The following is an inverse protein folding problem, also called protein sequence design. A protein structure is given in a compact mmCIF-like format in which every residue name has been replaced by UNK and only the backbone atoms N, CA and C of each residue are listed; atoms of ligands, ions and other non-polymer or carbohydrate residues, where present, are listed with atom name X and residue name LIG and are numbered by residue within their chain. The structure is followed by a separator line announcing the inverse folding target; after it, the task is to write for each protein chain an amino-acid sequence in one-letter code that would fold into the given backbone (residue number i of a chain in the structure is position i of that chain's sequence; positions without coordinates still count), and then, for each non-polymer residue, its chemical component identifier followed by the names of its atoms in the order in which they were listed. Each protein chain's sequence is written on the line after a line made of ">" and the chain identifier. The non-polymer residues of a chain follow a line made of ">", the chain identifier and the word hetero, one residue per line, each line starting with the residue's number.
data_IF_071282123905
#
_entry.id   IF_071282123905
#
_cell.length_a   1.000
_cell.length_b   1.000
_cell.length_c   1.000
_cell.angle_alpha   90.00
_cell.angle_beta   90.00
_cell.angle_gamma   90.00
#
_symmetry.space_group_name_H-M   'P 1'
#
loop_
_entity.id
_entity.type
_entity.pdbx_description
1 polymer ?
#
# COMPACT_ATOMS: atom_id res chain seq x y z
N UNK A 1 0.97 -58.37 13.96
CA UNK A 1 0.74 -57.47 15.03
C UNK A 1 0.14 -55.47 14.34
N UNK A 2 -0.38 -55.82 13.89
CA UNK A 2 -0.61 -54.24 12.69
C UNK A 2 -1.46 -53.49 12.56
N UNK A 3 -2.53 -53.30 13.90
CA UNK A 3 -3.75 -52.41 13.78
C UNK A 3 -3.31 -51.13 14.50
N UNK A 4 -2.17 -50.87 14.99
CA UNK A 4 -2.12 -49.43 15.22
C UNK A 4 -1.14 -48.52 14.10
N UNK A 5 -1.07 -48.54 13.17
CA UNK A 5 -0.73 -47.38 11.63
C UNK A 5 -2.27 -46.85 11.00
N UNK A 6 -3.15 -47.47 11.03
CA UNK A 6 -4.42 -46.94 10.64
C UNK A 6 -5.06 -45.84 11.14
N UNK A 7 -5.37 -45.82 12.08
CA UNK A 7 -5.70 -45.13 13.34
C UNK A 7 -5.14 -43.50 13.11
N UNK A 8 -3.58 -43.95 13.08
CA UNK A 8 -2.80 -42.41 12.96
C UNK A 8 -3.42 -41.81 11.72
N UNK A 9 -2.83 -42.48 10.96
CA UNK A 9 -3.17 -41.65 9.44
C UNK A 9 -4.62 -41.06 9.21
N UNK A 10 -5.92 -42.05 10.21
CA UNK A 10 -6.47 -40.90 10.16
C UNK A 10 -7.06 -39.94 10.35
N UNK A 11 -6.39 -39.99 11.54
CA UNK A 11 -6.20 -38.71 12.70
C UNK A 11 -5.42 -37.54 11.89
N UNK A 12 -4.64 -37.94 10.87
CA UNK A 12 -3.99 -36.66 10.67
C UNK A 12 -4.42 -36.19 9.47
N UNK A 13 -5.34 -37.35 8.84
CA UNK A 13 -6.22 -36.12 7.56
C UNK A 13 -7.32 -35.23 8.11
N UNK A 14 -7.95 -36.25 9.36
CA UNK A 14 -9.60 -35.18 9.65
C UNK A 14 -8.30 -33.97 10.29
N UNK A 15 -7.27 -33.68 11.03
CA UNK A 15 -6.99 -32.96 11.46
C UNK A 15 -6.08 -31.77 10.35
N UNK A 16 -5.55 -32.06 9.23
CA UNK A 16 -5.48 -31.25 8.02
C UNK A 16 -7.07 -30.87 7.70
N UNK A 17 -8.57 -31.36 7.17
CA UNK A 17 -9.08 -31.34 7.11
C UNK A 17 -9.91 -30.08 7.34
N UNK A 18 -9.25 -29.73 8.85
CA UNK A 18 -10.26 -29.43 9.84
C UNK A 18 -9.58 -27.85 10.02
N UNK A 19 -7.99 -28.09 9.45
CA UNK A 19 -7.63 -26.39 9.68
C UNK A 19 -7.48 -26.11 8.15
N UNK A 20 -7.52 -26.75 6.96
CA UNK A 20 -8.09 -26.26 5.68
C UNK A 20 -9.57 -25.49 5.89
N UNK A 21 -10.39 -26.01 6.40
CA UNK A 21 -11.76 -24.99 6.92
C UNK A 21 -11.30 -24.24 7.98
N UNK A 22 -10.73 -24.10 9.10
CA UNK A 22 -10.28 -22.90 9.75
C UNK A 22 -10.02 -21.85 8.49
N UNK A 23 -8.67 -22.31 7.91
CA UNK A 23 -8.29 -21.44 7.28
C UNK A 23 -9.23 -20.72 6.07
N UNK A 24 -10.08 -21.36 5.44
CA UNK A 24 -10.87 -21.02 4.19
C UNK A 24 -12.08 -19.94 5.07
N UNK A 25 -12.56 -20.26 6.40
CA UNK A 25 -13.19 -19.20 7.23
C UNK A 25 -12.93 -17.98 7.71
N UNK A 26 -11.36 -18.24 7.87
CA UNK A 26 -9.96 -16.82 8.05
C UNK A 26 -10.62 -15.85 6.88
N UNK A 27 -9.72 -16.67 5.63
CA UNK A 27 -10.27 -15.62 4.50
C UNK A 27 -11.81 -15.44 4.24
N UNK A 28 -12.52 -15.50 4.34
CA UNK A 28 -13.86 -15.67 4.02
C UNK A 28 -14.61 -14.69 5.15
N UNK A 29 -13.86 -14.20 6.61
CA UNK A 29 -13.70 -13.56 7.35
C UNK A 29 -13.35 -12.34 6.92
N UNK A 30 -11.76 -11.93 6.15
CA UNK A 30 -11.25 -11.14 6.22
C UNK A 30 -11.30 -10.53 4.79
N UNK A 31 -11.92 -11.18 3.74
CA UNK A 31 -12.51 -10.80 2.52
C UNK A 31 -13.87 -9.59 2.95
N UNK A 32 -14.95 -10.49 4.03
CA UNK A 32 -15.87 -9.91 4.25
C UNK A 32 -15.86 -8.45 5.28
N UNK A 33 -14.87 -8.66 6.01
CA UNK A 33 -14.48 -7.11 7.05
C UNK A 33 -13.96 -6.06 5.84
N UNK A 34 -12.75 -6.60 4.54
CA UNK A 34 -12.41 -5.69 3.99
C UNK A 34 -13.24 -5.00 2.76
N UNK A 35 -14.58 -5.86 2.22
CA UNK A 35 -15.76 -5.42 2.02
C UNK A 35 -16.70 -4.51 2.67
N UNK A 36 -16.71 -4.76 4.18
CA UNK A 36 -17.63 -3.82 4.97
C UNK A 36 -16.98 -2.82 5.16
N UNK A 37 -15.52 -2.55 5.30
CA UNK A 37 -14.51 -1.42 5.36
C UNK A 37 -14.82 -0.03 4.36
N UNK A 38 -14.72 -1.41 2.96
CA UNK A 38 -14.98 -0.48 1.54
C UNK A 38 -15.96 0.25 1.08
N UNK A 39 -17.03 -0.83 1.68
CA UNK A 39 -18.45 -0.20 0.90
C UNK A 39 -18.81 0.81 2.41
N UNK A 40 -18.39 0.70 3.82
CA UNK A 40 -17.88 1.92 4.82
C UNK A 40 -17.21 3.01 4.47
N UNK A 41 -16.17 3.20 3.67
CA UNK A 41 -15.40 4.12 2.73
C UNK A 41 -16.02 4.53 1.61
N UNK A 42 -16.74 3.88 1.03
CA UNK A 42 -18.07 4.59 -0.12
C UNK A 42 -19.29 5.07 0.32
N UNK A 43 -19.82 4.52 1.25
CA UNK A 43 -21.22 5.22 1.97
C UNK A 43 -21.12 6.19 2.93
N UNK A 44 -19.78 6.70 3.77
CA UNK A 44 -19.49 7.81 4.91
C UNK A 44 -19.21 8.84 3.60
N UNK A 45 -19.84 10.02 4.03
CA UNK A 45 -19.79 11.14 3.53
C UNK A 45 -18.45 12.12 4.47
N UNK A 46 -17.68 11.32 4.88
CA UNK A 46 -16.24 11.57 6.00
C UNK A 46 -15.07 11.92 5.23
N UNK A 47 -14.71 11.01 3.79
CA UNK A 47 -13.49 11.30 3.82
C UNK A 47 -13.81 11.92 1.98
N UNK A 48 -13.42 13.33 2.98
CA UNK A 48 -13.58 14.81 1.53
C UNK A 48 -12.34 14.41 0.82
N UNK A 49 -12.61 14.24 -0.83
CA UNK A 49 -11.98 14.34 -1.97
C UNK A 49 -11.29 14.95 -1.77
N UNK A 50 -9.96 14.53 -1.13
CA UNK A 50 -8.61 15.80 -0.68
C UNK A 50 -7.63 15.66 -1.83
N UNK A 51 -7.59 16.63 -2.71
CA UNK A 51 -6.50 16.47 -3.78
C UNK A 51 -5.89 17.52 -3.73
N UNK A 52 -4.38 16.67 -4.07
CA UNK A 52 -3.10 17.21 -3.97
C UNK A 52 -2.54 17.34 -5.35
N UNK A 53 -2.06 19.27 -5.17
CA UNK A 53 -1.47 19.57 -6.25
C UNK A 53 -0.15 19.28 -6.11
N UNK A 54 0.21 18.31 -6.83
CA UNK A 54 2.24 18.55 -6.78
C UNK A 54 2.56 19.40 -7.94
N UNK A 55 3.67 20.16 -7.42
CA UNK A 55 4.61 21.01 -8.57
C UNK A 55 6.02 20.16 -8.44
N UNK A 56 6.05 19.87 -9.50
CA UNK A 56 7.74 19.11 -9.78
C UNK A 56 7.93 19.57 -11.10
N UNK A 57 8.95 20.43 -10.86
CA UNK A 57 9.54 21.49 -12.05
C UNK A 57 8.69 21.94 -12.98
N UNK A 58 7.99 22.94 -12.54
CA UNK A 58 6.54 23.52 -12.87
C UNK A 58 5.53 22.37 -13.75
N UNK A 59 5.54 21.18 -13.27
CA UNK A 59 4.56 20.44 -13.83
C UNK A 59 3.63 20.43 -13.32
N UNK A 60 2.40 20.67 -13.22
CA UNK A 60 1.24 20.27 -12.03
C UNK A 60 0.72 19.21 -12.19
N UNK A 61 0.92 18.15 -10.58
CA UNK A 61 0.16 16.82 -10.83
C UNK A 61 -1.24 17.03 -10.12
N UNK A 62 -2.13 16.70 -10.23
CA UNK A 62 -3.53 16.86 -9.70
C UNK A 62 -3.86 15.28 -9.11
N UNK A 63 -3.33 14.98 -7.76
CA UNK A 63 -3.86 13.57 -7.64
C UNK A 63 -5.14 13.36 -5.87
N UNK A 64 -6.16 12.57 -6.97
CA UNK A 64 -7.14 12.67 -5.90
C UNK A 64 -6.66 11.44 -4.83
N UNK A 65 -6.79 11.51 -3.62
CA UNK A 65 -6.38 10.71 -2.43
C UNK A 65 -7.68 9.86 -2.21
N UNK A 66 -7.82 8.75 -1.95
CA UNK A 66 -8.68 8.04 -1.45
C UNK A 66 -7.99 7.93 0.77
N UNK A 67 -6.76 7.76 0.29
CA UNK A 67 -6.50 7.47 1.75
C UNK A 67 -5.49 8.22 1.99
N UNK A 68 -5.21 8.75 3.24
CA UNK A 68 -4.38 9.64 3.94
C UNK A 68 -3.13 9.24 4.53
N UNK A 69 -2.91 8.05 4.33
CA UNK A 69 -1.50 7.40 5.78
C UNK A 69 -0.76 7.73 5.27
N UNK A 70 -0.03 7.60 3.63
CA UNK A 70 1.49 7.94 3.30
C UNK A 70 1.58 9.77 3.09
N UNK A 71 0.81 10.37 3.51
CA UNK A 71 0.81 11.66 3.29
C UNK A 71 0.37 12.72 4.52
N UNK A 72 -0.22 11.75 5.09
CA UNK A 72 -0.27 12.30 6.82
C UNK A 72 0.89 13.34 7.38
N UNK A 73 1.63 12.66 7.28
CA UNK A 73 2.86 13.61 7.81
C UNK A 73 3.43 14.93 7.19
N UNK A 74 3.06 14.55 6.29
CA UNK A 74 2.97 15.73 5.01
C UNK A 74 1.54 16.74 4.76
N UNK A 75 0.75 16.36 5.31
CA UNK A 75 -0.60 17.24 5.76
C UNK A 75 -0.73 17.33 6.58
N UNK A 76 -0.67 17.07 7.96
CA UNK A 76 -1.09 17.16 9.13
C UNK A 76 -0.37 18.60 9.62
N UNK A 77 0.46 19.16 8.95
CA UNK A 77 1.68 20.24 9.33
C UNK A 77 0.79 21.17 8.75
N UNK A 78 0.00 21.23 7.33
CA UNK A 78 -0.79 22.62 6.64
C UNK A 78 -2.01 22.20 7.34
N UNK A 79 -3.02 23.44 7.75
CA UNK A 79 -3.57 23.10 8.49
C UNK A 79 -5.35 22.30 7.17
N UNK A 80 -6.22 21.65 7.86
CA UNK A 80 -6.89 20.30 7.15
C UNK A 80 -8.37 21.83 6.79
N UNK A 81 -8.23 22.55 6.81
CA UNK A 81 -9.22 23.74 6.62
C UNK A 81 -9.30 24.22 5.08
N UNK A 82 -8.28 23.62 4.28
CA UNK A 82 -7.98 23.86 2.33
C UNK A 82 -8.42 22.93 2.14
N UNK A 83 -9.00 22.92 1.02
CA UNK A 83 -9.97 21.78 0.04
C UNK A 83 -9.09 21.13 -0.37
N UNK A 84 -7.90 22.12 -0.85
CA UNK A 84 -6.60 21.77 -1.43
C UNK A 84 -5.26 21.86 -1.04
N UNK A 85 -4.38 20.95 -1.00
CA UNK A 85 -2.87 21.18 -0.88
C UNK A 85 -1.57 21.30 -1.82
N UNK A 86 -1.41 22.75 -2.06
CA UNK A 86 -0.02 22.70 -2.98
C UNK A 86 1.39 22.32 -2.38
N UNK A 87 2.02 21.16 -3.13
CA UNK A 87 3.35 20.77 -2.49
C UNK A 87 4.19 21.23 -3.22
N UNK A 88 5.24 21.79 -3.37
CA UNK A 88 6.35 21.92 -4.51
C UNK A 88 7.44 20.88 -4.00
N UNK A 89 7.73 20.20 -5.05
CA UNK A 89 8.78 19.15 -5.11
C UNK A 89 9.96 19.30 -6.06
N UNK A 90 10.35 20.64 -5.80
CA UNK A 90 11.53 20.97 -7.20
C UNK A 90 12.92 20.09 -6.46
N UNK A 91 13.06 19.39 -5.96
CA UNK A 91 14.42 18.40 -5.41
C UNK A 91 13.85 16.90 -6.60
N UNK A 92 13.00 16.80 -7.25
CA UNK A 92 12.79 15.31 -7.17
C UNK A 92 12.55 15.27 -8.60
N UNK A 93 12.88 14.52 -9.69
CA UNK A 93 12.86 14.28 -11.00
C UNK A 93 11.46 13.99 -11.12
N UNK A 94 10.76 14.48 -11.84
CA UNK A 94 9.76 13.75 -12.26
C UNK A 94 9.13 12.57 -13.00
N UNK A 95 9.96 11.90 -13.80
CA UNK A 95 9.83 10.73 -14.35
C UNK A 95 9.80 9.63 -12.43
N UNK A 96 11.23 9.80 -12.18
CA UNK A 96 11.11 8.93 -10.84
C UNK A 96 9.63 9.17 -9.76
N UNK A 97 9.00 10.56 -9.72
CA UNK A 97 7.94 10.75 -9.10
C UNK A 97 6.67 9.97 -9.59
N UNK A 98 6.76 9.83 -10.79
CA UNK A 98 5.88 9.44 -11.71
C UNK A 98 5.38 7.97 -10.94
N UNK A 99 7.03 7.06 -10.70
CA UNK A 99 7.23 6.13 -10.47
C UNK A 99 6.54 5.58 -9.30
N UNK A 100 7.36 6.58 -7.97
CA UNK A 100 6.54 6.56 -6.52
C UNK A 100 5.27 6.30 -6.51
N UNK A 101 4.44 7.51 -7.60
CA UNK A 101 2.97 7.61 -7.17
C UNK A 101 2.54 6.27 -7.99
N UNK A 102 2.87 5.59 -9.01
CA UNK A 102 2.51 4.80 -9.18
C UNK A 102 2.61 3.04 -8.75
N UNK A 103 3.58 3.43 -7.76
CA UNK A 103 3.50 2.44 -6.74
C UNK A 103 2.86 2.31 -5.43
N UNK A 104 2.19 3.73 -5.30
CA UNK A 104 1.55 4.64 -3.72
C UNK A 104 -0.19 3.60 -4.40
N UNK A 105 -0.16 4.27 -5.73
CA UNK A 105 -1.88 4.09 -6.38
C UNK A 105 -1.60 2.51 -6.57
N UNK A 106 -0.53 1.65 -7.38
CA UNK A 106 -1.77 0.26 -7.99
C UNK A 106 -0.33 -0.72 -7.43
N UNK A 107 0.72 -0.38 -6.29
CA UNK A 107 1.40 -0.79 -5.88
C UNK A 107 3.04 -1.68 -6.49
N UNK A 108 2.63 -0.91 -7.89
CA UNK A 108 3.97 -1.42 -9.19
C UNK A 108 5.18 -0.19 -9.11
N UNK A 109 6.44 -1.06 -9.56
CA UNK A 109 7.79 0.44 -9.90
C UNK A 109 7.98 -0.90 -10.90
N UNK A 110 8.80 0.55 -11.34
CA UNK A 110 9.69 0.05 -12.34
C UNK A 110 11.37 0.54 -12.28
N UNK A 111 11.95 -0.49 -11.91
CA UNK A 111 13.71 -0.17 -11.83
C UNK A 111 14.36 -0.25 -13.19
N UNK A 112 14.33 0.89 -14.00
CA UNK A 112 15.12 0.92 -15.44
C UNK A 112 16.44 1.01 -14.73
N UNK A 113 17.53 2.05 -13.95
CA UNK A 113 19.03 1.61 -14.11
C UNK A 113 18.85 2.36 -12.40
N UNK A 114 20.64 2.18 -11.97
CA UNK A 114 20.80 2.24 -10.82
C UNK A 114 21.20 3.66 -10.57
N UNK A 115 21.14 4.87 -11.41
CA UNK A 115 20.94 6.20 -11.00
C UNK A 115 19.26 6.19 -10.55
N UNK A 116 18.18 5.83 -11.05
CA UNK A 116 16.88 5.90 -10.86
C UNK A 116 16.92 4.59 -9.39
N UNK A 117 17.41 3.83 -9.31
CA UNK A 117 17.63 3.60 -7.76
C UNK A 117 17.45 4.47 -6.65
N UNK A 118 18.56 4.80 -7.03
CA UNK A 118 19.12 6.36 -5.82
C UNK A 118 18.04 7.48 -5.80
N UNK A 119 17.63 7.65 -6.79
CA UNK A 119 16.65 8.57 -6.36
C UNK A 119 14.96 8.13 -5.84
N UNK A 120 14.98 6.89 -6.65
CA UNK A 120 13.39 6.22 -5.87
C UNK A 120 13.45 5.91 -4.46
N UNK A 121 15.09 5.80 -4.06
CA UNK A 121 15.48 5.65 -2.60
C UNK A 121 15.24 6.74 -1.82
N UNK A 122 15.92 7.93 -1.88
CA UNK A 122 15.83 9.19 -1.76
C UNK A 122 14.23 9.16 -1.89
N UNK A 123 13.22 9.79 -2.47
CA UNK A 123 11.86 9.61 -2.70
C UNK A 123 11.14 8.75 -1.48
N UNK A 124 11.39 7.49 -1.45
CA UNK A 124 10.80 6.43 -0.55
C UNK A 124 11.40 6.86 0.55
N UNK A 125 12.25 7.28 0.91
CA UNK A 125 12.37 8.11 2.85
C UNK A 125 12.02 9.54 2.78
N UNK A 126 11.96 9.83 1.85
CA UNK A 126 10.88 11.70 1.96
C UNK A 126 9.41 11.15 2.58
N UNK A 127 9.35 10.51 1.35
CA UNK A 127 7.67 10.05 2.07
C UNK A 127 7.26 9.01 3.02
N UNK A 128 8.56 8.63 3.48
CA UNK A 128 8.34 7.27 4.54
C UNK A 128 7.84 5.80 4.15
N UNK A 129 7.93 5.66 2.77
CA UNK A 129 7.38 4.35 2.13
C UNK A 129 8.60 3.29 2.73
N UNK A 130 8.57 2.32 3.46
CA UNK A 130 9.21 2.14 4.38
C UNK A 130 9.78 0.50 3.21
N UNK A 131 8.34 -0.17 3.30
CA UNK A 131 8.06 -1.64 2.46
C UNK A 131 9.29 -1.18 0.81
N UNK A 132 8.72 0.20 0.30
CA UNK A 132 9.54 0.50 -1.02
C UNK A 132 10.79 0.30 -1.06
N UNK A 133 11.12 1.28 0.45
CA UNK A 133 13.00 1.35 0.52
C UNK A 133 13.45 -0.17 0.83
N UNK A 134 12.77 -0.87 1.87
CA UNK A 134 13.22 -2.53 1.55
C UNK A 134 13.36 -2.90 0.39
N UNK A 135 12.25 -3.05 -0.46
CA UNK A 135 12.52 -3.66 -1.99
C UNK A 135 13.37 -2.97 -2.95
N UNK A 136 13.81 -1.93 -2.93
CA UNK A 136 15.07 -0.94 -3.42
C UNK A 136 16.44 -1.02 -2.73
N UNK A 137 16.85 -1.78 -1.73
CA UNK A 137 17.43 -1.86 -0.94
C UNK A 137 18.11 -3.16 -1.24
N UNK A 138 17.41 -4.52 -1.63
CA UNK A 138 17.56 -5.56 -1.83
C UNK A 138 18.28 -5.70 -3.30
N UNK A 139 17.79 -4.49 -4.00
CA UNK A 139 18.36 -4.17 -5.56
C UNK A 139 19.90 -3.55 -5.44
N UNK A 140 20.61 -3.68 -4.37
CA UNK A 140 22.08 -3.23 -4.20
C UNK A 140 22.97 -4.36 -3.98
#
# INVERSE_FOLDING_TARGET
>A
MDNNNNNNNQIENANQIQNQNEMKNLEKKVTKNLIEDYSNLLNGNSFKDFSILLRINQILLKLKFINQFYLQDLLFNESLRQESLSISLNQFNKKEMESILSYIYYGNISFENQENLIQLLEISIYFKLNLLKEIIQKKF
#
